data_IF_094161063395
#
_entry.id   IF_094161063395
#
_cell.length_a   1.000
_cell.length_b   1.000
_cell.length_c   1.000
_cell.angle_alpha   90.00
_cell.angle_beta   90.00
_cell.angle_gamma   90.00
#
_symmetry.space_group_name_H-M   'P 1'
#
loop_
_entity.id
_entity.type
_entity.pdbx_description
1 polymer ?
#
# COMPACT_ATOMS: atom_id res chain seq x y z
N UNK A 1 -4.72 17.81 15.44
CA UNK A 1 -3.64 16.33 15.33
C UNK A 1 -5.26 15.73 15.01
N UNK A 2 -5.07 15.13 13.37
CA UNK A 2 -5.99 14.42 12.84
C UNK A 2 -5.36 12.87 12.20
N UNK A 3 -6.44 11.76 12.39
CA UNK A 3 -5.83 10.55 12.23
C UNK A 3 -6.87 9.68 11.10
N UNK A 4 -6.29 9.26 10.33
CA UNK A 4 -7.49 8.59 9.30
C UNK A 4 -6.82 7.05 9.29
N UNK A 5 -7.58 6.22 8.46
CA UNK A 5 -7.47 4.65 8.85
C UNK A 5 -7.82 4.45 7.17
N UNK A 6 -6.30 4.25 7.06
CA UNK A 6 -6.29 3.27 4.93
C UNK A 6 -6.48 2.02 4.89
N UNK A 7 -7.74 0.81 4.57
CA UNK A 7 -8.01 -0.37 4.55
C UNK A 7 -7.47 -0.55 3.27
N UNK A 8 -6.60 -1.40 2.98
CA UNK A 8 -5.56 -2.23 2.00
C UNK A 8 -6.10 -3.71 1.82
N UNK A 9 -7.27 -4.48 0.77
CA UNK A 9 -7.50 -5.22 0.44
C UNK A 9 -6.82 -6.15 -0.40
N UNK A 10 -6.16 -7.40 -0.88
CA UNK A 10 -5.31 -8.20 -1.33
C UNK A 10 -6.69 -8.82 -2.04
N UNK A 11 -6.53 -8.70 -3.03
CA UNK A 11 -7.78 -9.26 -4.14
C UNK A 11 -6.91 -10.24 -5.00
N UNK A 12 -5.70 -9.78 -5.26
CA UNK A 12 -4.89 -11.37 -5.70
C UNK A 12 -3.73 -11.53 -4.72
N UNK A 13 -2.96 -13.18 -4.59
CA UNK A 13 -1.75 -13.04 -4.04
C UNK A 13 -0.74 -11.82 -4.35
N UNK A 14 -0.32 -11.80 -3.45
CA UNK A 14 0.92 -10.25 -3.38
C UNK A 14 2.17 -10.78 -2.61
N UNK A 15 2.96 -10.24 -3.59
CA UNK A 15 4.90 -10.68 -2.99
C UNK A 15 5.30 -8.74 -3.00
N UNK A 16 5.29 -8.67 -1.39
CA UNK A 16 5.83 -7.32 -0.79
C UNK A 16 7.19 -7.96 -0.15
N UNK A 17 8.12 -7.83 -1.80
CA UNK A 17 9.76 -8.02 -1.89
C UNK A 17 10.47 -7.08 0.03
N UNK A 18 10.79 -7.96 0.75
CA UNK A 18 11.44 -7.38 1.85
C UNK A 18 12.57 -6.97 1.75
N UNK A 19 13.32 -7.13 0.52
CA UNK A 19 14.58 -6.80 0.14
C UNK A 19 15.97 -7.72 1.08
N UNK A 20 14.92 -8.14 1.56
CA UNK A 20 15.99 -9.96 2.50
C UNK A 20 15.74 -11.24 1.73
N UNK A 21 16.63 -12.05 1.54
CA UNK A 21 16.66 -13.47 0.59
C UNK A 21 16.71 -14.19 1.94
N UNK A 22 16.02 -15.32 1.95
CA UNK A 22 16.81 -16.38 3.29
C UNK A 22 17.67 -17.28 2.42
N UNK A 23 18.62 -17.52 2.44
CA UNK A 23 19.80 -17.95 1.71
C UNK A 23 19.65 -19.64 1.17
N UNK A 24 18.64 -19.88 0.20
CA UNK A 24 19.24 -21.37 -0.10
C UNK A 24 17.29 -21.92 -0.10
N UNK A 25 16.65 -20.96 0.41
CA UNK A 25 15.32 -21.50 0.21
C UNK A 25 14.37 -20.50 -0.23
N UNK A 26 14.67 -19.15 -0.09
CA UNK A 26 13.69 -18.19 -0.62
C UNK A 26 14.40 -16.87 -1.22
N UNK A 27 14.42 -16.89 -2.31
CA UNK A 27 15.17 -15.36 -3.29
C UNK A 27 14.30 -14.26 -2.89
N UNK A 28 13.18 -13.82 -2.57
CA UNK A 28 12.25 -13.09 -2.02
C UNK A 28 10.99 -13.29 -1.13
N UNK A 29 12.27 -13.22 0.25
CA UNK A 29 11.27 -13.25 1.06
C UNK A 29 9.93 -12.18 1.85
N UNK A 30 8.38 -12.28 2.13
CA UNK A 30 7.88 -11.02 2.57
C UNK A 30 8.08 -10.40 4.13
N UNK A 31 7.93 -9.34 4.20
CA UNK A 31 8.30 -8.70 5.57
C UNK A 31 6.99 -9.17 6.86
N UNK A 32 7.43 -10.06 7.59
CA UNK A 32 6.63 -10.36 8.78
C UNK A 32 6.94 -10.32 10.22
N UNK A 33 6.51 -10.02 10.98
CA UNK A 33 6.84 -9.78 12.50
C UNK A 33 7.12 -10.74 13.24
N UNK A 34 7.46 -10.02 14.34
CA UNK A 34 8.07 -11.24 15.97
C UNK A 34 6.52 -12.27 16.17
N UNK A 35 5.72 -12.34 15.86
CA UNK A 35 4.65 -13.46 15.66
C UNK A 35 4.03 -14.16 14.73
N UNK A 36 4.74 -13.74 13.23
CA UNK A 36 4.39 -14.68 11.59
C UNK A 36 3.67 -13.05 11.01
N UNK A 37 3.27 -12.43 11.41
CA UNK A 37 2.22 -11.88 10.87
C UNK A 37 3.15 -10.73 9.77
N UNK A 38 2.47 -11.16 8.43
CA UNK A 38 3.23 -10.36 7.22
C UNK A 38 2.31 -8.62 7.17
N UNK A 39 3.25 -7.85 6.83
CA UNK A 39 3.09 -6.94 6.92
C UNK A 39 3.54 -5.86 5.46
N UNK A 40 3.23 -4.70 5.09
CA UNK A 40 3.94 -3.86 4.31
C UNK A 40 4.50 -2.48 5.07
N UNK A 41 6.03 -1.92 4.99
CA UNK A 41 6.33 -0.89 5.99
C UNK A 41 6.03 0.51 5.24
N UNK A 42 5.26 1.12 6.30
CA UNK A 42 4.51 2.78 5.89
C UNK A 42 5.19 3.42 5.20
N UNK A 43 6.34 3.29 4.83
CA UNK A 43 7.35 4.10 3.92
C UNK A 43 6.91 3.86 2.23
N UNK A 44 7.13 2.44 2.44
CA UNK A 44 6.62 2.12 0.86
C UNK A 44 5.57 2.06 0.43
N UNK A 45 4.66 2.05 1.74
CA UNK A 45 2.56 2.31 1.46
C UNK A 45 2.79 3.58 0.85
N UNK A 46 2.92 4.66 1.71
CA UNK A 46 3.31 6.16 1.97
C UNK A 46 4.12 6.49 0.13
N UNK A 47 5.20 5.72 0.24
CA UNK A 47 5.81 5.88 -1.62
C UNK A 47 4.81 5.47 -2.58
N UNK A 48 4.12 4.25 -2.23
CA UNK A 48 2.68 3.73 -3.86
C UNK A 48 2.29 4.87 -3.89
N UNK A 49 1.49 5.62 -2.35
CA UNK A 49 0.01 6.71 -2.30
C UNK A 49 0.79 7.78 -2.88
N UNK A 50 1.90 8.42 -2.39
CA UNK A 50 2.55 9.37 -3.42
C UNK A 50 2.54 9.84 -4.39
N UNK A 51 2.88 8.83 -5.37
CA UNK A 51 3.46 8.26 -6.68
C UNK A 51 1.93 8.16 -6.93
N UNK A 52 0.71 7.64 -6.73
CA UNK A 52 -0.97 7.70 -7.23
C UNK A 52 -1.30 9.15 -7.18
N UNK A 53 -0.95 9.64 -5.70
CA UNK A 53 -1.18 11.50 -5.82
C UNK A 53 -0.44 12.10 -7.15
N UNK A 54 1.03 11.75 -7.11
CA UNK A 54 1.52 12.63 -8.62
C UNK A 54 0.27 11.95 -9.74
N UNK A 55 0.12 10.85 -10.11
CA UNK A 55 -0.75 10.39 -11.57
C UNK A 55 -1.97 11.26 -11.25
N UNK A 56 -2.71 11.36 -9.90
CA UNK A 56 -3.96 12.35 -10.19
C UNK A 56 -3.33 13.84 -10.11
N UNK A 57 -2.89 14.44 -9.96
CA UNK A 57 -2.37 15.84 -9.81
C UNK A 57 -2.32 15.85 -11.39
N UNK A 58 -1.26 14.89 -12.07
CA UNK A 58 -1.39 15.38 -13.40
C UNK A 58 -2.58 15.23 -14.25
N UNK A 59 -3.57 13.91 -14.02
CA UNK A 59 -4.93 14.02 -14.76
C UNK A 59 -5.28 15.26 -14.48
N UNK A 60 -5.83 16.06 -13.39
CA UNK A 60 -6.18 17.19 -13.08
C UNK A 60 -5.86 18.10 -13.87
N UNK A 61 -3.96 18.44 -13.71
CA UNK A 61 -4.01 19.47 -14.53
C UNK A 61 -3.71 19.31 -16.28
N UNK A 62 -3.84 18.16 -16.52
CA UNK A 62 -3.97 17.79 -18.25
C UNK A 62 -5.70 18.06 -18.95
N UNK A 63 -6.88 18.02 -17.60
CA UNK A 63 -8.17 18.85 -18.20
C UNK A 63 -8.02 20.05 -18.12
N UNK A 64 -9.04 20.73 -18.84
CA UNK A 64 -9.39 21.61 -19.75
C UNK A 64 -9.86 23.25 -18.25
N UNK A 65 -10.56 22.52 -17.70
CA UNK A 65 -10.84 23.01 -16.69
C UNK A 65 -9.72 22.93 -15.30
N UNK A 66 -9.07 21.73 -14.99
CA UNK A 66 -8.93 21.42 -14.06
C UNK A 66 -6.81 22.20 -13.49
N UNK A 67 -6.64 23.02 -14.27
CA UNK A 67 -4.76 23.17 -14.20
C UNK A 67 -4.78 24.13 -12.98
N UNK A 68 -5.24 24.73 -12.68
CA UNK A 68 -4.97 25.67 -11.39
C UNK A 68 -5.51 25.34 -10.24
N UNK A 69 -6.55 23.96 -10.65
CA UNK A 69 -6.29 23.42 -8.60
C UNK A 69 -5.66 22.28 -8.98
N UNK A 70 -5.02 21.98 -10.10
CA UNK A 70 -3.75 21.23 -10.34
C UNK A 70 -2.56 21.32 -9.61
N UNK A 71 -2.10 22.81 -9.95
CA UNK A 71 -0.96 23.27 -9.38
C UNK A 71 -1.26 24.00 -7.82
N UNK A 72 -2.28 23.86 -7.38
CA UNK A 72 -2.89 23.73 -6.00
C UNK A 72 -2.84 22.34 -5.72
N UNK A 73 -3.00 21.49 -5.66
CA UNK A 73 -3.01 19.87 -5.53
C UNK A 73 -1.60 19.49 -5.65
N UNK A 74 -0.20 20.04 -6.35
CA UNK A 74 0.92 19.54 -6.71
C UNK A 74 1.59 19.92 -5.54
N UNK A 75 1.11 21.42 -4.63
CA UNK A 75 2.17 22.33 -3.65
C UNK A 75 0.99 21.20 -2.13
N UNK A 76 0.34 21.15 -2.31
CA UNK A 76 -0.27 19.73 -1.42
C UNK A 76 -0.01 18.72 -1.36
N UNK A 77 0.58 17.98 -2.42
CA UNK A 77 1.37 17.11 -2.86
C UNK A 77 2.61 17.14 -1.87
N UNK A 78 2.96 17.93 -2.64
CA UNK A 78 4.42 18.07 -1.97
C UNK A 78 4.30 17.87 -0.48
N UNK A 79 3.38 18.96 0.22
CA UNK A 79 3.41 18.71 1.53
C UNK A 79 3.33 17.88 2.36
N UNK A 80 2.07 16.95 2.09
CA UNK A 80 2.04 16.01 2.64
C UNK A 80 3.24 14.71 2.29
N UNK A 81 3.60 14.99 1.13
CA UNK A 81 4.71 13.22 1.22
C UNK A 81 6.04 13.63 1.18
N UNK A 82 6.54 14.89 1.38
CA UNK A 82 7.76 15.85 0.94
C UNK A 82 8.28 15.94 -0.20
N UNK A 83 9.14 16.34 -0.42
CA UNK A 83 10.08 16.68 -1.65
C UNK A 83 11.12 15.85 -1.31
N UNK A 84 12.07 15.29 -2.29
CA UNK A 84 13.59 15.43 -1.46
C UNK A 84 14.54 15.92 -1.37
N UNK A 85 15.26 15.84 -0.61
CA UNK A 85 16.50 16.84 -0.11
C UNK A 85 16.03 17.99 1.08
N UNK A 86 14.33 17.85 0.77
CA UNK A 86 13.62 19.05 1.86
C UNK A 86 13.31 18.35 3.21
N UNK A 87 13.74 18.59 4.37
CA UNK A 87 13.17 18.55 5.74
C UNK A 87 11.67 19.29 5.97
N UNK A 88 10.77 18.43 5.83
CA UNK A 88 9.21 19.65 6.12
C UNK A 88 8.55 18.53 7.99
N UNK A 89 8.16 19.08 8.49
CA UNK A 89 7.44 18.52 9.88
C UNK A 89 6.58 18.45 9.60
N UNK A 90 5.40 19.11 8.63
CA UNK A 90 4.43 19.02 8.97
C UNK A 90 3.51 17.62 7.72
N UNK A 91 4.49 17.09 7.00
CA UNK A 91 4.59 16.14 6.85
C UNK A 91 3.61 14.99 7.69
N UNK A 92 2.26 13.93 6.32
CA UNK A 92 1.78 13.18 6.81
C UNK A 92 2.62 11.76 7.30
N UNK A 93 2.31 11.22 8.43
CA UNK A 93 2.95 9.79 9.04
C UNK A 93 2.43 8.72 8.60
N UNK A 94 2.69 7.80 8.30
CA UNK A 94 2.06 6.35 7.80
C UNK A 94 2.63 5.45 8.66
N UNK A 95 1.72 4.51 9.57
CA UNK A 95 1.70 3.50 9.82
C UNK A 95 2.34 2.44 9.06
N UNK A 96 3.14 1.07 9.51
CA UNK A 96 3.32 -0.14 8.89
C UNK A 96 1.36 -0.38 8.07
N UNK A 97 1.09 -1.38 7.21
CA UNK A 97 0.04 -1.64 7.08
C UNK A 97 0.50 -3.35 7.58
N UNK A 98 -0.49 -3.33 8.25
CA UNK A 98 -0.70 -4.89 9.73
C UNK A 98 -2.26 -5.08 9.42
N UNK A 99 -2.24 -6.27 9.49
CA UNK A 99 -3.56 -7.02 9.88
C UNK A 99 -4.50 -6.76 11.17
N UNK A 100 -5.32 -6.47 11.10
CA UNK A 100 -6.21 -5.46 12.37
C UNK A 100 -5.40 -6.25 14.36
N UNK A 101 -5.18 -4.75 14.78
CA UNK A 101 -4.73 -4.84 15.93
C UNK A 101 -5.17 -5.81 17.02
N UNK A 102 -6.13 -5.99 16.88
CA UNK A 102 -7.05 -7.48 17.19
C UNK A 102 -7.20 -8.08 17.33
N UNK A 103 -7.13 -8.99 16.44
CA UNK A 103 -6.29 -10.28 15.69
C UNK A 103 -5.19 -10.56 16.38
N UNK A 104 -3.84 -9.54 16.04
CA UNK A 104 -2.68 -9.37 16.48
C UNK A 104 -2.81 -9.48 18.06
N UNK A 105 -3.29 -8.50 18.55
CA UNK A 105 -3.44 -8.80 20.07
C UNK A 105 -3.50 -10.12 20.51
N UNK A 106 -5.09 -10.78 20.01
CA UNK A 106 -5.69 -12.44 20.17
C UNK A 106 -4.16 -12.61 20.04
N UNK A 107 -3.44 -13.24 18.84
CA UNK A 107 -2.79 -14.12 18.90
C UNK A 107 -1.37 -14.10 19.54
N UNK A 108 -1.08 -13.09 19.63
CA UNK A 108 -0.13 -12.88 20.73
C UNK A 108 0.09 -12.78 22.22
N UNK A 109 -1.33 -12.82 22.81
CA UNK A 109 -2.03 -13.11 24.16
C UNK A 109 -2.10 -15.05 24.55
N UNK A 110 -2.07 -15.22 23.35
CA UNK A 110 -2.86 -16.91 23.26
C UNK A 110 -1.82 -17.87 22.81
N UNK A 111 -0.65 -17.54 21.96
CA UNK A 111 -0.21 -17.87 21.12
C UNK A 111 1.23 -19.35 22.22
N UNK A 112 1.37 -18.63 23.25
CA UNK A 112 2.28 -19.91 24.05
C UNK A 112 1.31 -20.47 24.81
N UNK A 113 0.48 -20.38 25.23
CA UNK A 113 -0.80 -21.32 26.06
C UNK A 113 -1.08 -22.63 24.66
N UNK A 114 -0.98 -21.99 23.48
CA UNK A 114 -2.01 -22.76 22.63
C UNK A 114 -0.60 -23.72 22.25
N UNK A 115 0.68 -23.33 22.50
CA UNK A 115 1.67 -23.53 21.56
C UNK A 115 1.46 -23.49 19.72
N UNK A 116 1.38 -22.67 19.66
CA UNK A 116 1.49 -21.66 17.95
C UNK A 116 2.69 -21.36 18.44
N UNK A 117 3.64 -21.43 17.20
CA UNK A 117 5.06 -21.06 16.77
C UNK A 117 4.29 -19.91 15.59
N UNK A 118 5.13 -18.92 15.10
CA UNK A 118 5.14 -17.37 14.66
C UNK A 118 5.44 -17.96 13.38
N UNK A 119 6.26 -18.94 12.56
CA UNK A 119 6.02 -19.49 11.91
C UNK A 119 4.75 -20.61 11.21
N UNK A 120 4.44 -21.10 12.08
CA UNK A 120 2.42 -21.37 11.95
C UNK A 120 1.74 -20.37 11.44
N UNK A 121 1.97 -19.33 11.65
CA UNK A 121 1.04 -17.84 11.36
C UNK A 121 1.85 -17.95 10.08
N UNK A 122 3.17 -17.46 9.90
CA UNK A 122 3.51 -17.07 8.45
C UNK A 122 3.02 -17.61 7.55
N UNK A 123 2.85 -19.15 7.53
CA UNK A 123 2.71 -20.49 6.67
C UNK A 123 1.19 -20.55 6.21
N UNK A 124 0.55 -20.26 7.52
CA UNK A 124 -1.11 -20.10 7.50
C UNK A 124 -1.05 -18.63 6.07
N UNK A 125 -0.48 -17.89 6.14
CA UNK A 125 -1.04 -16.56 5.21
C UNK A 125 -0.25 -16.27 4.25
N UNK A 126 0.51 -17.17 4.00
CA UNK A 126 1.41 -16.97 3.01
C UNK A 126 1.87 -18.69 2.08
N UNK A 127 2.14 -18.36 0.51
CA UNK A 127 2.62 -20.04 0.55
C UNK A 127 3.96 -19.30 -0.58
N UNK A 128 4.84 -20.69 -0.87
CA UNK A 128 5.80 -20.74 -1.77
C UNK A 128 5.79 -20.63 -3.25
N UNK A 129 5.82 -19.90 -4.25
CA UNK A 129 5.72 -20.06 -5.61
C UNK A 129 7.29 -20.02 -6.53
N UNK A 130 6.88 -21.07 -7.23
CA UNK A 130 8.42 -21.63 -7.98
C UNK A 130 7.80 -20.77 -9.67
N UNK A 131 9.02 -19.95 -9.76
CA UNK A 131 8.92 -19.58 -11.24
C UNK A 131 10.33 -20.05 -11.65
N UNK A 132 9.84 -20.60 -12.80
CA UNK A 132 11.47 -20.74 -14.14
C UNK A 132 11.03 -20.24 -15.35
N UNK A 133 12.12 -19.32 -16.12
CA UNK A 133 12.32 -18.68 -17.34
C UNK A 133 12.39 -19.97 -18.62
N UNK A 134 12.00 -19.86 -19.41
CA UNK A 134 11.64 -21.12 -20.21
C UNK A 134 12.22 -20.40 -21.71
N UNK A 135 13.60 -20.98 -22.27
CA UNK A 135 13.99 -20.90 -23.70
C UNK A 135 13.54 -21.18 -24.49
N UNK A 136 12.58 -19.55 -25.24
CA UNK A 136 11.46 -20.28 -26.68
C UNK A 136 12.07 -21.08 -27.60
N UNK A 137 13.40 -21.33 -28.00
CA UNK A 137 14.12 -21.81 -29.18
C UNK A 137 13.93 -23.13 -28.67
N UNK A 138 14.47 -23.78 -27.60
CA UNK A 138 14.86 -25.32 -27.43
C UNK A 138 13.42 -25.72 -26.14
N UNK A 139 12.82 -24.78 -25.81
CA UNK A 139 12.04 -25.34 -24.97
C UNK A 139 12.08 -25.60 -23.10
N UNK A 140 13.40 -25.34 -22.81
CA UNK A 140 14.06 -25.60 -21.59
C UNK A 140 14.31 -24.78 -20.81
N UNK A 141 14.12 -25.05 -19.86
CA UNK A 141 14.38 -24.02 -18.51
C UNK A 141 15.77 -22.95 -18.95
N UNK A 142 15.99 -22.46 -18.77
CA UNK A 142 17.20 -21.31 -19.22
C UNK A 142 17.97 -21.80 -17.60
N UNK A 143 19.00 -21.76 -17.69
CA UNK A 143 20.07 -22.20 -16.88
C UNK A 143 20.33 -20.85 -15.77
N UNK A 144 20.33 -21.67 -14.56
CA UNK A 144 19.84 -20.62 -13.44
C UNK A 144 18.71 -19.62 -13.31
N UNK A 145 17.59 -20.05 -14.01
CA UNK A 145 16.56 -19.46 -14.13
C UNK A 145 15.59 -19.66 -13.13
N UNK A 146 15.77 -20.65 -12.44
CA UNK A 146 14.60 -21.26 -11.27
C UNK A 146 14.73 -20.14 -9.87
N UNK A 147 13.41 -19.53 -9.95
CA UNK A 147 13.51 -18.47 -8.17
C UNK A 147 11.95 -18.62 -7.81
N UNK A 148 12.72 -18.80 -5.80
CA UNK A 148 11.64 -19.34 -5.07
C UNK A 148 11.16 -17.56 -4.73
N UNK A 149 9.52 -17.40 -4.28
CA UNK A 149 9.28 -16.23 -3.93
C UNK A 149 8.43 -16.40 -2.58
N UNK A 150 8.38 -15.94 -1.35
CA UNK A 150 6.85 -16.41 -0.91
C UNK A 150 5.74 -15.25 -1.37
N UNK A 151 4.39 -15.65 -1.37
CA UNK A 151 3.32 -15.05 -1.57
C UNK A 151 2.80 -14.78 -0.11
N UNK A 152 2.11 -13.69 0.07
CA UNK A 152 1.26 -13.43 0.73
C UNK A 152 -0.38 -13.80 0.21
N UNK A 153 -1.21 -14.89 0.60
CA UNK A 153 -2.19 -15.31 0.35
C UNK A 153 -3.50 -14.20 -0.12
N UNK A 154 -3.73 -13.85 -1.36
CA UNK A 154 -5.31 -13.45 -1.24
C UNK A 154 -6.45 -13.68 -0.46
N UNK A 155 -7.07 -12.35 -0.61
CA UNK A 155 -8.25 -12.16 0.90
C UNK A 155 -7.84 -11.35 1.77
N UNK A 156 -6.52 -11.32 1.94
CA UNK A 156 -6.32 -10.87 3.44
C UNK A 156 -6.15 -9.12 3.71
N UNK A 157 -6.40 -8.27 4.53
CA UNK A 157 -7.04 -7.23 4.57
C UNK A 157 -5.85 -6.54 5.55
N UNK A 158 -5.55 -5.41 5.60
CA UNK A 158 -4.25 -4.71 5.86
C UNK A 158 -4.76 -3.36 6.44
N UNK A 159 -4.43 -2.40 7.29
CA UNK A 159 -4.86 -1.53 7.95
C UNK A 159 -3.41 -0.51 8.26
N UNK A 160 -3.46 0.69 7.28
CA UNK A 160 -2.32 1.42 8.02
C UNK A 160 -3.12 2.97 8.54
N UNK A 161 -2.43 3.47 9.16
CA UNK A 161 -3.06 5.02 10.17
C UNK A 161 -2.42 6.27 9.22
N UNK A 162 -2.54 7.03 9.08
CA UNK A 162 -2.07 8.03 8.19
C UNK A 162 -2.09 9.32 9.62
N UNK A 163 -0.96 9.49 10.36
CA UNK A 163 -1.39 10.47 11.45
C UNK A 163 -0.64 11.74 10.79
N UNK A 164 -1.97 12.71 10.69
CA UNK A 164 -1.53 13.98 10.21
C UNK A 164 -1.36 14.99 11.51
N UNK A 165 -0.59 16.01 11.69
CA UNK A 165 -0.03 16.83 12.20
C UNK A 165 -0.64 17.87 12.24
N UNK A 166 -1.19 18.77 11.66
CA UNK A 166 -1.95 19.37 11.53
C UNK A 166 -3.66 19.04 11.03
N UNK A 167 -4.39 19.33 10.95
CA UNK A 167 -5.86 19.07 10.29
C UNK A 167 -5.85 18.94 8.70
N UNK A 168 -6.46 18.44 7.88
CA UNK A 168 -6.33 18.34 6.52
C UNK A 168 -7.08 19.04 5.64
N UNK A 169 -6.90 19.87 4.88
CA UNK A 169 -7.90 20.89 4.40
C UNK A 169 -8.85 20.08 3.17
N UNK A 170 -9.54 20.64 2.23
CA UNK A 170 -10.19 19.94 1.41
C UNK A 170 -9.42 19.25 0.15
N UNK A 171 -8.08 20.37 -0.35
CA UNK A 171 -7.34 19.80 -1.24
C UNK A 171 -6.36 19.08 -0.77
N UNK A 172 -6.05 18.57 0.24
CA UNK A 172 -5.17 17.53 0.92
C UNK A 172 -6.34 15.84 1.25
N UNK A 173 -7.20 15.82 1.95
CA UNK A 173 -8.33 15.70 1.76
C UNK A 173 -8.66 14.77 0.33
N UNK A 174 -9.20 15.83 -0.84
CA UNK A 174 -9.07 14.98 -2.12
C UNK A 174 -8.01 14.06 -2.44
N UNK A 175 -6.56 14.66 -2.35
CA UNK A 175 -5.72 14.24 -3.39
C UNK A 175 -5.16 13.07 -2.35
N UNK A 176 -5.57 12.57 -1.01
CA UNK A 176 -5.16 11.53 -0.63
C UNK A 176 -6.66 10.49 -0.79
N UNK A 177 -7.44 11.10 -1.10
CA UNK A 177 -8.60 10.12 -1.19
C UNK A 177 -8.74 9.59 -2.50
N UNK A 178 -8.40 10.06 -3.20
CA UNK A 178 -8.23 9.92 -4.62
C UNK A 178 -6.77 9.02 -4.97
N UNK A 179 -5.58 9.45 -4.18
CA UNK A 179 -4.34 8.56 -4.34
C UNK A 179 -4.75 6.88 -4.05
N UNK A 180 -5.64 6.92 -2.92
CA UNK A 180 -5.93 5.67 -2.79
C UNK A 180 -6.85 4.77 -3.41
N UNK A 181 -7.67 5.61 -3.86
CA UNK A 181 -8.98 5.32 -4.83
C UNK A 181 -8.23 4.85 -6.47
N UNK A 182 -6.97 5.37 -6.88
CA UNK A 182 -6.75 4.89 -7.70
C UNK A 182 -5.00 3.66 -7.65
N UNK A 183 -5.35 3.82 -6.41
CA UNK A 183 -4.00 2.22 -5.80
C UNK A 183 -4.30 1.14 -6.59
N UNK A 184 -3.88 0.72 -7.58
CA UNK A 184 -4.68 -0.71 -8.07
C UNK A 184 -3.69 -2.14 -7.72
N UNK A 185 -2.28 -1.56 -7.88
CA UNK A 185 -1.32 -2.39 -7.63
C UNK A 185 0.00 -2.50 -6.20
N UNK A 186 0.13 -3.48 -5.21
CA UNK A 186 1.43 -3.22 -4.35
C UNK A 186 2.25 -4.21 -4.96
N UNK A 187 3.63 -4.11 -4.34
CA UNK A 187 4.40 -5.25 -4.85
C UNK A 187 4.77 -5.62 -5.76
N UNK A 188 5.29 -6.56 -6.24
CA UNK A 188 5.96 -7.42 -7.23
C UNK A 188 5.52 -7.84 -8.21
N UNK A 189 6.02 -8.24 -9.45
CA UNK A 189 5.29 -9.31 -10.09
C UNK A 189 3.50 -8.97 -11.09
N UNK A 190 3.61 -6.92 -10.77
CA UNK A 190 2.18 -6.67 -10.95
C UNK A 190 1.62 -7.23 -12.30
N UNK A 191 2.77 -7.17 -13.49
CA UNK A 191 2.90 -7.87 -14.87
C UNK A 191 2.34 -9.56 -14.99
N UNK A 192 2.29 -9.86 -14.05
CA UNK A 192 1.99 -11.32 -13.74
C UNK A 192 1.10 -11.98 -12.91
N UNK A 193 0.30 -10.88 -12.87
CA UNK A 193 -0.86 -11.37 -12.22
C UNK A 193 -1.42 -11.26 -10.36
N UNK A 194 -0.04 -10.86 -9.85
CA UNK A 194 0.31 -10.53 -8.58
C UNK A 194 -0.12 -8.96 -8.06
N UNK A 195 -0.08 -9.12 -6.59
CA UNK A 195 -0.51 -7.65 -5.92
C UNK A 195 -1.70 -6.77 -6.51
N UNK A 196 -2.79 -6.92 -7.00
CA UNK A 196 -3.95 -5.94 -6.90
C UNK A 196 -4.62 -6.55 -5.86
N UNK A 197 -5.27 -4.91 -5.57
CA UNK A 197 -5.69 -4.61 -4.27
C UNK A 197 -6.51 -3.92 -4.58
N UNK A 198 -7.56 -3.53 -3.38
CA UNK A 198 -8.67 -2.50 -2.92
C UNK A 198 -8.36 -1.38 -2.10
N UNK A 199 -7.96 -0.31 -2.22
CA UNK A 199 -7.72 0.41 -1.54
C UNK A 199 -8.99 1.62 -0.97
N UNK A 200 -8.77 1.67 0.56
CA UNK A 200 -10.09 3.38 1.19
C UNK A 200 -9.47 3.11 2.01
N UNK A 201 -9.97 4.80 2.34
CA UNK A 201 -9.70 5.50 3.66
C UNK A 201 -11.42 5.69 4.16
N UNK A 202 -10.96 5.86 5.58
CA UNK A 202 -11.66 5.89 7.01
C UNK A 202 -11.55 7.08 7.48
N UNK A 203 -12.63 7.43 7.98
CA UNK A 203 -12.58 8.31 9.37
C UNK A 203 -13.43 7.99 10.35
N UNK A 204 -12.93 7.97 10.96
CA UNK A 204 -14.23 7.08 12.06
C UNK A 204 -14.69 6.23 12.33
N UNK A 205 -14.29 5.02 11.54
CA UNK A 205 -15.06 4.15 10.88
C UNK A 205 -15.54 3.90 9.79
N UNK A 206 -15.84 4.83 9.84
CA UNK A 206 -16.94 5.52 7.45
C UNK A 206 -15.68 5.45 7.04
N UNK A 207 -16.28 4.90 5.76
CA UNK A 207 -15.53 4.86 4.61
C UNK A 207 -16.20 6.47 3.74
N UNK A 208 -14.83 7.10 3.32
CA UNK A 208 -14.85 8.42 3.38
C UNK A 208 -13.91 8.27 1.72
N UNK A 209 -13.77 7.74 1.50
CA UNK A 209 -13.19 8.01 -0.08
C UNK A 209 -13.97 8.47 -1.20
N UNK A 210 -15.16 8.20 -1.24
CA UNK A 210 -16.03 9.10 -2.02
C UNK A 210 -16.22 10.31 -2.00
N UNK A 211 -17.10 10.53 -0.68
CA UNK A 211 -17.13 11.65 0.27
C UNK A 211 -16.10 12.78 -0.34
N UNK A 212 -15.04 12.53 0.03
CA UNK A 212 -14.15 13.65 -0.71
C UNK A 212 -13.68 13.76 -1.54
N UNK A 213 -13.82 12.33 -2.68
CA UNK A 213 -13.48 12.75 -3.95
C UNK A 213 -14.54 13.66 -4.75
N UNK A 214 -15.34 13.73 -3.74
CA UNK A 214 -16.50 14.49 -4.78
C UNK A 214 -16.29 15.58 -4.25
N UNK A 215 -15.72 16.71 -3.36
CA UNK A 215 -15.69 17.55 -2.92
C UNK A 215 -14.50 18.22 -4.27
N UNK A 216 -13.99 17.43 -4.98
CA UNK A 216 -13.56 17.71 -6.40
C UNK A 216 -14.20 18.60 -7.22
N UNK A 217 -15.55 18.03 -7.30
CA UNK A 217 -16.55 18.31 -8.13
C UNK A 217 -16.90 19.81 -8.25
N UNK A 218 -17.35 19.78 -6.69
CA UNK A 218 -17.43 21.39 -6.32
C UNK A 218 -16.61 22.14 -6.43
N UNK A 219 -15.37 22.14 -6.12
CA UNK A 219 -14.17 23.11 -6.93
C UNK A 219 -13.75 23.24 -8.25
N UNK A 220 -13.90 22.25 -9.16
CA UNK A 220 -14.21 22.72 -10.82
C UNK A 220 -14.96 23.40 -11.05
N UNK A 221 -16.71 22.58 -10.51
CA UNK A 221 -17.83 23.89 -11.06
C UNK A 221 -17.65 25.47 -10.37
N UNK A 222 -17.32 25.72 -9.17
CA UNK A 222 -16.95 26.73 -9.05
C UNK A 222 -15.96 27.58 -9.72
N UNK A 223 -14.81 27.26 -10.37
CA UNK A 223 -14.14 27.89 -11.37
C UNK A 223 -14.94 28.28 -12.99
N UNK A 224 -16.11 28.41 -13.51
CA UNK A 224 -16.83 28.61 -14.34
C UNK A 224 -18.05 29.80 -14.00
#
# INVERSE_FOLDING_TARGET
MEEYKIKVELLTDTVFGSGYSVPGFIDADVLYDEYGFPYINGKTFKGKLGEMAGVFVNMVKASDKGKEIGEILEEKKDKLFGVGGEYRHDKVKFSDCEISKEVRDYFKNNMGESNIKPGEILDALTHIEEQTSIDRKTGVAKDKSLRNYRVINSGLILYSYIHCPENLDEYEKILLASACSLLRHLGAYETKGKGLVEVSMYKDDKNVTFDYINLLREKVNLNV
#
